data_IF_710048557696
#
_entry.id   IF_710048557696
#
_cell.length_a   1.000
_cell.length_b   1.000
_cell.length_c   1.000
_cell.angle_alpha   90.00
_cell.angle_beta   90.00
_cell.angle_gamma   90.00
#
_symmetry.space_group_name_H-M   'P 1'
#
loop_
_entity.id
_entity.type
_entity.pdbx_description
1 polymer ?
#
# COMPACT_ATOMS: atom_id res chain seq x y z
N UNK A 1 -1.88 5.43 -18.17
CA UNK A 1 -1.30 4.93 -19.30
C UNK A 1 -0.94 3.49 -19.79
N UNK A 2 -0.77 2.69 -17.93
CA UNK A 2 -0.40 1.33 -18.19
C UNK A 2 -2.26 0.62 -18.50
N UNK A 3 -2.86 0.94 -18.15
CA UNK A 3 -4.36 0.92 -18.29
C UNK A 3 -4.75 0.20 -20.58
N UNK A 4 -3.76 0.89 -21.11
CA UNK A 4 -3.79 1.20 -22.57
C UNK A 4 -2.77 -0.18 -23.07
N UNK A 5 -2.11 -1.07 -22.57
CA UNK A 5 -1.50 -1.96 -22.61
C UNK A 5 -2.42 -3.40 -23.33
N UNK A 6 -3.03 -3.84 -24.11
CA UNK A 6 -3.97 -5.12 -24.49
C UNK A 6 -3.59 -5.79 -23.41
N UNK A 7 -2.81 -6.44 -23.53
CA UNK A 7 -1.51 -7.43 -22.52
C UNK A 7 -1.87 -7.22 -21.16
N UNK A 8 -1.90 -6.32 -20.62
CA UNK A 8 -2.45 -5.81 -18.85
C UNK A 8 -3.45 -5.98 -18.74
N UNK A 9 -4.15 -5.68 -19.81
CA UNK A 9 -5.70 -5.60 -19.37
C UNK A 9 -6.40 -7.14 -19.14
N UNK A 10 -5.66 -7.61 -20.36
CA UNK A 10 -6.32 -9.43 -20.25
C UNK A 10 -6.03 -10.04 -19.31
N UNK A 11 -4.56 -9.61 -19.04
CA UNK A 11 -3.64 -10.11 -17.62
C UNK A 11 -4.71 -9.74 -16.39
N UNK A 12 -5.16 -8.37 -15.94
CA UNK A 12 -6.31 -7.94 -15.32
C UNK A 12 -7.22 -8.55 -14.75
N UNK A 13 -7.66 -8.96 -15.64
CA UNK A 13 -9.33 -9.53 -16.22
C UNK A 13 -9.42 -10.95 -15.95
N UNK A 14 -8.84 -11.24 -16.01
CA UNK A 14 -7.57 -13.65 -16.22
C UNK A 14 -7.70 -13.58 -14.56
N UNK A 15 -9.08 -13.93 -13.61
CA UNK A 15 -8.44 -14.87 -12.80
C UNK A 15 -8.97 -15.94 -12.87
N UNK A 16 -8.85 -17.15 -13.86
CA UNK A 16 -9.02 -18.52 -13.88
C UNK A 16 -7.47 -19.17 -14.30
N UNK A 17 -7.63 -19.96 -15.24
CA UNK A 17 -6.85 -20.92 -15.68
C UNK A 17 -5.56 -20.18 -16.02
N UNK A 18 -5.64 -19.47 -16.54
CA UNK A 18 -3.76 -18.71 -17.47
C UNK A 18 -3.42 -18.20 -15.97
N UNK A 19 -4.03 -17.56 -14.66
CA UNK A 19 -3.51 -16.99 -13.62
C UNK A 19 -2.67 -18.07 -12.80
N UNK A 20 -3.87 -18.93 -12.42
CA UNK A 20 -3.21 -20.18 -11.98
C UNK A 20 -1.81 -20.58 -12.60
N UNK A 21 -1.94 -20.93 -13.53
CA UNK A 21 -1.03 -21.86 -14.62
C UNK A 21 0.14 -20.72 -14.63
N UNK A 22 0.06 -19.85 -14.53
CA UNK A 22 1.15 -18.68 -14.46
C UNK A 22 1.90 -18.78 -12.59
N UNK A 23 0.76 -18.68 -11.78
CA UNK A 23 1.27 -18.86 -10.35
C UNK A 23 2.30 -20.08 -10.26
N UNK A 24 1.68 -21.39 -10.77
CA UNK A 24 2.16 -22.96 -10.53
C UNK A 24 3.67 -22.57 -11.52
N UNK A 25 3.65 -22.03 -12.59
CA UNK A 25 5.04 -21.88 -13.50
C UNK A 25 5.88 -20.94 -12.52
N UNK A 26 5.84 -20.59 -11.98
CA UNK A 26 6.47 -19.51 -10.80
C UNK A 26 6.50 -19.68 -9.43
N UNK A 27 6.02 -20.94 -8.91
CA UNK A 27 5.97 -21.00 -8.12
C UNK A 27 5.32 -20.00 -6.54
N UNK A 28 4.10 -19.84 -7.28
CA UNK A 28 3.41 -18.83 -6.44
C UNK A 28 2.16 -19.70 -5.99
N UNK A 29 2.42 -19.88 -4.32
CA UNK A 29 1.91 -20.65 -3.86
C UNK A 29 -0.17 -20.17 -3.93
N UNK A 30 0.29 -18.53 -3.13
CA UNK A 30 -1.17 -17.99 -3.23
C UNK A 30 -0.90 -16.86 -3.58
N UNK A 31 -2.16 -15.98 -3.92
CA UNK A 31 -2.14 -14.37 -4.39
C UNK A 31 -3.27 -14.09 -3.18
N UNK A 32 -3.13 -12.74 -2.96
CA UNK A 32 -4.33 -11.64 -2.16
C UNK A 32 -4.76 -10.87 -3.18
N UNK A 33 -5.46 -11.31 -3.27
CA UNK A 33 -6.18 -10.50 -4.78
C UNK A 33 -7.17 -8.79 -4.12
N UNK A 34 -7.09 -8.13 -4.91
CA UNK A 34 -7.72 -6.83 -4.16
C UNK A 34 -8.08 -6.22 -5.88
N UNK A 35 -8.57 -5.10 -5.72
CA UNK A 35 -9.22 -4.37 -6.81
C UNK A 35 -8.75 -3.19 -7.05
N UNK A 36 -8.41 -2.69 -8.07
CA UNK A 36 -7.79 -1.16 -8.17
C UNK A 36 -8.75 0.05 -7.10
N UNK A 37 -7.59 0.37 -6.77
CA UNK A 37 -7.94 1.52 -5.73
C UNK A 37 -8.59 3.02 -6.33
N UNK A 38 -10.09 2.89 -6.10
CA UNK A 38 -10.87 3.82 -6.90
C UNK A 38 -12.02 4.30 -5.97
N UNK A 39 -12.56 5.27 -5.87
CA UNK A 39 -13.89 5.52 -5.48
C UNK A 39 -15.04 5.64 -6.26
N UNK A 40 -15.93 4.72 -5.61
CA UNK A 40 -17.33 4.55 -6.45
C UNK A 40 -18.21 4.33 -5.76
N UNK A 41 -19.65 3.91 -5.56
CA UNK A 41 -20.99 3.59 -5.24
C UNK A 41 -20.45 2.07 -4.32
N UNK A 42 -21.67 2.37 -2.71
CA UNK A 42 -21.49 1.55 -2.20
C UNK A 42 -21.84 0.15 -2.79
N UNK A 43 -23.05 0.10 -3.50
CA UNK A 43 -23.27 -0.75 -4.14
C UNK A 43 -22.33 -1.83 -5.10
N UNK A 44 -21.86 -0.35 -6.02
CA UNK A 44 -20.87 -1.34 -6.52
C UNK A 44 -19.13 -2.06 -5.64
N UNK A 45 -19.39 -1.39 -5.03
CA UNK A 45 -17.76 -1.99 -4.09
C UNK A 45 -18.52 -2.97 -3.49
N UNK A 46 -19.72 -3.48 -2.90
CA UNK A 46 -20.26 -4.73 -2.46
C UNK A 46 -20.59 -5.63 -3.50
N UNK A 47 -20.74 -5.45 -4.55
CA UNK A 47 -20.90 -6.24 -5.45
C UNK A 47 -19.50 -6.53 -6.35
N UNK A 48 -18.63 -6.18 -6.17
CA UNK A 48 -17.00 -6.06 -6.42
C UNK A 48 -16.86 -7.46 -5.10
N UNK A 49 -16.72 -6.99 -3.97
CA UNK A 49 -16.63 -8.43 -2.86
C UNK A 49 -17.22 -9.63 -3.36
N UNK A 50 -18.56 -9.39 -3.15
CA UNK A 50 -19.35 -10.39 -3.59
C UNK A 50 -18.55 -11.68 -4.61
N UNK A 51 -18.69 -10.76 -5.86
CA UNK A 51 -17.33 -11.22 -7.42
C UNK A 51 -15.93 -11.61 -6.78
N UNK A 52 -15.52 -10.88 -6.29
CA UNK A 52 -13.93 -11.89 -5.11
C UNK A 52 -14.32 -12.89 -4.56
N UNK A 53 -15.52 -12.70 -4.02
CA UNK A 53 -15.66 -13.88 -2.89
C UNK A 53 -15.89 -15.60 -3.78
N UNK A 54 -16.70 -15.47 -4.90
CA UNK A 54 -16.92 -16.07 -5.57
C UNK A 54 -15.73 -16.87 -6.47
N UNK A 55 -14.68 -15.62 -7.08
CA UNK A 55 -13.58 -16.22 -7.77
C UNK A 55 -12.65 -17.00 -6.91
N UNK A 56 -12.79 -16.54 -5.72
CA UNK A 56 -11.63 -17.29 -4.79
C UNK A 56 -12.30 -18.42 -3.60
N UNK A 57 -13.57 -18.56 -3.86
CA UNK A 57 -14.18 -20.17 -3.46
C UNK A 57 -13.98 -21.03 -4.62
N UNK A 58 -14.15 -20.26 -5.91
CA UNK A 58 -13.70 -21.36 -7.32
C UNK A 58 -12.03 -21.93 -7.11
N UNK A 59 -11.27 -21.44 -6.26
CA UNK A 59 -9.93 -22.08 -6.49
C UNK A 59 -9.13 -21.69 -4.41
N UNK A 60 -10.07 -22.71 -4.08
CA UNK A 60 -9.78 -22.81 -2.39
C UNK A 60 -8.29 -22.61 -2.53
N UNK A 61 -7.28 -21.85 -1.31
CA UNK A 61 -6.44 -22.36 -0.94
C UNK A 61 -5.49 -21.69 -1.75
N UNK A 62 -6.00 -20.89 -3.16
CA UNK A 62 -4.68 -20.24 -4.11
C UNK A 62 -5.65 -18.64 -4.02
N UNK A 63 -6.47 -18.09 -3.81
CA UNK A 63 -6.64 -16.82 -3.87
C UNK A 63 -7.21 -16.61 -2.02
N UNK A 64 -7.05 -15.21 -1.67
CA UNK A 64 -7.36 -14.66 -0.45
C UNK A 64 -7.59 -13.66 -1.25
N UNK A 65 -8.38 -12.88 -0.13
CA UNK A 65 -9.26 -11.17 -0.87
C UNK A 65 -9.25 -10.32 0.23
N UNK A 66 -8.70 -9.21 -0.43
CA UNK A 66 -8.93 -7.78 0.37
C UNK A 66 -10.06 -6.99 -0.20
N UNK A 67 -10.97 -6.74 1.14
CA UNK A 67 -12.27 -6.17 1.06
C UNK A 67 -11.92 -4.90 0.19
N UNK A 68 -12.31 -4.70 -1.15
CA UNK A 68 -13.02 -2.99 -1.53
C UNK A 68 -13.95 -2.67 -0.62
N UNK A 69 -13.47 -1.02 0.18
CA UNK A 69 -14.43 -0.07 1.05
C UNK A 69 -14.76 1.23 0.47
N UNK A 70 -15.82 1.31 1.08
CA UNK A 70 -16.11 3.01 0.67
C UNK A 70 -15.54 3.86 1.59
N UNK A 71 -14.60 4.03 1.15
CA UNK A 71 -13.69 5.18 2.57
C UNK A 71 -14.50 6.33 2.33
N UNK A 72 -15.32 7.00 2.04
CA UNK A 72 -15.55 8.18 2.35
C UNK A 72 -16.81 8.02 3.24
N UNK A 73 -17.04 6.87 3.72
CA UNK A 73 -18.32 6.66 4.82
C UNK A 73 -17.29 5.89 5.72
N UNK A 74 -16.44 6.22 6.10
CA UNK A 74 -16.01 4.92 7.26
C UNK A 74 -16.92 4.43 8.31
N UNK A 75 -17.70 4.64 8.80
CA UNK A 75 -18.46 3.51 9.37
C UNK A 75 -19.23 2.57 8.07
N UNK A 76 -19.49 2.88 7.57
CA UNK A 76 -19.93 2.08 6.37
C UNK A 76 -19.14 0.69 6.16
N UNK A 77 -17.59 2.04 5.91
CA UNK A 77 -16.69 0.48 5.84
C UNK A 77 -16.35 -0.05 6.22
N UNK A 78 -16.82 0.22 7.60
CA UNK A 78 -15.97 -0.77 8.96
C UNK A 78 -16.94 -1.59 8.69
N UNK A 79 -18.69 -1.37 8.40
CA UNK A 79 -19.65 -2.35 8.36
C UNK A 79 -19.30 -3.10 7.52
N UNK A 80 -18.49 -3.15 6.21
CA UNK A 80 -18.16 -3.78 5.15
C UNK A 80 -16.72 -5.02 5.11
N UNK A 81 -16.15 -3.88 5.99
CA UNK A 81 -14.80 -4.92 6.37
C UNK A 81 -15.57 -5.74 7.27
N UNK A 82 -16.06 -5.87 8.05
CA UNK A 82 -16.73 -7.01 9.20
C UNK A 82 -17.42 -7.98 8.20
N UNK A 83 -18.19 -7.61 7.39
CA UNK A 83 -19.08 -8.43 6.68
C UNK A 83 -18.17 -9.43 5.78
N UNK A 84 -16.83 -8.78 5.05
CA UNK A 84 -16.03 -9.55 4.32
C UNK A 84 -15.27 -10.64 4.91
N UNK A 85 -14.73 -9.72 5.93
CA UNK A 85 -13.98 -10.91 7.25
C UNK A 85 -14.48 -11.91 7.80
N UNK A 86 -15.52 -11.81 8.10
CA UNK A 86 -16.40 -12.75 8.90
C UNK A 86 -17.42 -13.92 8.32
N UNK A 87 -17.88 -13.40 7.20
CA UNK A 87 -18.73 -14.04 6.05
C UNK A 87 -17.99 -14.40 5.18
N UNK A 88 -16.43 -13.94 4.20
CA UNK A 88 -16.20 -14.73 3.17
C UNK A 88 -14.94 -14.81 3.73
N UNK A 89 -13.99 -14.55 4.78
CA UNK A 89 -12.87 -15.04 5.02
C UNK A 89 -11.61 -14.01 4.78
N UNK A 90 -12.18 -12.86 3.69
CA UNK A 90 -11.15 -11.62 3.46
C UNK A 90 -10.11 -11.89 4.60
N UNK A 91 -8.70 -11.32 4.24
CA UNK A 91 -7.67 -11.47 4.88
C UNK A 91 -7.40 -9.81 5.48
N UNK A 92 -8.09 -8.58 4.74
CA UNK A 92 -8.23 -7.55 5.20
C UNK A 92 -9.08 -6.59 4.23
N UNK A 93 -8.33 -5.15 4.07
CA UNK A 93 -8.47 -4.17 2.78
C UNK A 93 -7.73 -3.71 2.25
N UNK A 94 -8.06 -3.05 0.73
CA UNK A 94 -7.19 -2.61 0.09
C UNK A 94 -7.87 -1.11 -0.31
N UNK A 95 -7.29 -0.20 0.08
CA UNK A 95 -7.82 1.28 -0.55
C UNK A 95 -6.78 2.62 -0.71
N UNK A 96 -6.98 3.48 -1.72
CA UNK A 96 -6.49 4.95 -1.84
C UNK A 96 -5.91 5.08 -0.46
N UNK A 97 -4.88 5.86 -0.42
CA UNK A 97 -3.66 6.54 0.63
C UNK A 97 -4.45 7.69 1.06
N UNK A 98 -5.75 8.30 0.08
CA UNK A 98 -5.94 9.61 0.38
C UNK A 98 -7.77 9.56 -0.29
N UNK A 99 -8.61 10.15 0.55
CA UNK A 99 -9.72 10.84 -0.77
C UNK A 99 -9.72 11.39 -1.85
N UNK A 100 -10.10 11.35 -3.20
CA UNK A 100 -10.28 12.12 -4.09
C UNK A 100 -9.84 13.99 -3.98
N UNK A 101 -10.47 14.39 -2.71
CA UNK A 101 -10.12 16.00 -2.25
C UNK A 101 -8.55 15.98 -1.74
N UNK A 102 -7.95 14.71 -1.89
CA UNK A 102 -6.00 14.42 -0.87
C UNK A 102 -6.54 14.96 0.36
N UNK A 103 -8.17 14.54 1.19
CA UNK A 103 -7.76 13.91 2.74
C UNK A 103 -7.36 12.76 2.86
N UNK A 104 -6.27 12.96 3.57
CA UNK A 104 -5.72 12.07 4.86
C UNK A 104 -6.42 10.88 5.83
N UNK A 105 -6.28 9.89 6.24
CA UNK A 105 -7.01 9.22 7.22
C UNK A 105 -6.62 9.13 8.55
N UNK A 106 -6.12 10.36 8.88
CA UNK A 106 -5.47 11.16 10.19
C UNK A 106 -6.47 11.22 11.09
N UNK A 107 -8.15 11.76 11.35
CA UNK A 107 -8.97 12.39 12.13
C UNK A 107 -9.38 11.48 12.23
N UNK A 108 -10.49 12.24 13.36
CA UNK A 108 -11.23 11.13 14.25
C UNK A 108 -12.75 10.32 13.06
N UNK A 109 -12.62 10.77 12.13
CA UNK A 109 -13.70 10.55 10.87
C UNK A 109 -13.35 8.92 10.67
N UNK A 110 -12.31 8.75 10.98
CA UNK A 110 -11.59 7.37 10.20
C UNK A 110 -11.41 5.84 11.73
N UNK A 111 -11.83 7.12 12.62
CA UNK A 111 -11.92 5.90 14.21
C UNK A 111 -12.45 4.69 13.46
N UNK A 112 -13.72 4.61 13.27
CA UNK A 112 -14.86 3.92 13.20
C UNK A 112 -13.92 2.40 12.24
N UNK A 113 -13.33 2.55 11.32
CA UNK A 113 -12.70 1.68 10.61
C UNK A 113 -11.01 1.07 11.44
N UNK A 114 -10.47 1.47 12.02
CA UNK A 114 -9.23 1.45 12.90
C UNK A 114 -10.10 0.52 13.98
N UNK A 115 -11.08 0.81 14.69
CA UNK A 115 -11.50 0.21 15.47
C UNK A 115 -11.71 -1.50 15.12
N UNK A 116 -12.48 -1.06 14.04
CA UNK A 116 -12.98 -2.45 13.49
C UNK A 116 -12.13 -3.46 12.95
N UNK A 117 -11.08 -2.42 12.32
CA UNK A 117 -9.70 -3.72 11.55
C UNK A 117 -9.11 -4.38 12.82
N UNK A 118 -8.70 -3.48 14.30
CA UNK A 118 -8.20 -3.94 15.37
C UNK A 118 -9.11 -4.99 15.70
N UNK A 119 -10.19 -4.97 15.80
CA UNK A 119 -11.59 -5.98 16.40
C UNK A 119 -11.34 -7.33 15.46
N UNK A 120 -11.28 -7.11 14.42
CA UNK A 120 -10.86 -8.00 13.47
C UNK A 120 -9.72 -8.65 13.42
N UNK A 121 -8.39 -8.05 13.47
CA UNK A 121 -7.11 -8.51 13.71
C UNK A 121 -6.69 -8.55 11.99
N UNK A 122 -7.31 -7.84 11.12
CA UNK A 122 -6.95 -7.59 10.12
C UNK A 122 -6.22 -6.36 9.27
N UNK A 123 -5.45 -6.60 8.80
CA UNK A 123 -4.33 -5.33 7.82
C UNK A 123 -5.56 -4.41 6.93
N UNK A 124 -5.47 -3.01 7.42
CA UNK A 124 -5.61 -1.89 6.27
C UNK A 124 -4.43 -1.21 5.78
N UNK A 125 -4.12 -1.70 3.98
CA UNK A 125 -3.38 -1.94 3.26
C UNK A 125 -4.01 -0.02 2.52
N UNK A 126 -2.70 0.40 3.06
CA UNK A 126 -3.02 2.15 1.76
C UNK A 126 -2.07 1.87 0.80
N UNK A 127 -2.70 1.91 -0.18
CA UNK A 127 -2.70 1.87 -2.13
C UNK A 127 -2.36 3.72 -2.47
N UNK A 128 -1.34 3.94 -2.84
CA UNK A 128 -0.60 5.11 -3.83
C UNK A 128 -2.01 5.08 -4.94
N UNK A 129 -2.55 6.49 -4.87
CA UNK A 129 -3.29 6.62 -6.06
C UNK A 129 -3.01 8.34 -6.84
N UNK A 130 -2.97 8.16 -7.31
CA UNK A 130 -2.88 9.56 -8.62
C UNK A 130 -2.87 11.18 -7.79
N UNK A 131 -1.89 11.74 -7.74
CA UNK A 131 -1.65 13.17 -7.35
C UNK A 131 -2.71 13.71 -7.82
N UNK A 132 -3.19 14.73 -6.64
CA UNK A 132 -4.58 15.67 -7.72
C UNK A 132 -3.48 16.77 -8.69
N UNK A 133 -4.82 17.17 -9.17
CA UNK A 133 -4.02 18.14 -10.48
C UNK A 133 -3.14 19.29 -9.91
N UNK A 134 -3.78 19.80 -8.68
CA UNK A 134 -3.00 21.02 -7.89
C UNK A 134 -1.46 20.17 -7.06
N UNK A 135 -1.70 19.03 -6.91
CA UNK A 135 -0.14 18.37 -6.01
C UNK A 135 0.63 18.14 -7.24
N UNK A 136 -0.29 17.66 -8.48
CA UNK A 136 0.79 17.57 -9.48
C UNK A 136 1.45 18.64 -10.22
N UNK A 137 0.56 20.30 -10.59
CA UNK A 137 1.25 21.19 -10.66
C UNK A 137 2.22 21.64 -9.76
N UNK A 138 2.08 21.62 -8.35
CA UNK A 138 2.80 22.19 -6.91
C UNK A 138 4.05 21.44 -7.02
N UNK A 139 4.14 20.01 -7.27
CA UNK A 139 5.23 19.32 -6.87
C UNK A 139 5.94 18.86 -7.82
N UNK A 140 5.06 18.40 -8.66
CA UNK A 140 6.02 17.43 -10.27
C UNK A 140 5.61 18.17 -11.78
N UNK A 141 5.05 19.46 -11.36
CA UNK A 141 5.76 20.22 -13.21
C UNK A 141 6.81 20.94 -12.76
N UNK A 142 7.67 20.73 -14.14
CA UNK A 142 8.71 21.46 -14.52
C UNK A 142 9.17 21.17 -15.58
N UNK A 143 10.45 21.95 -15.75
CA UNK A 143 11.37 21.81 -17.65
C UNK A 143 11.39 20.54 -18.55
N UNK A 144 10.33 19.67 -18.10
CA UNK A 144 10.79 18.19 -18.66
C UNK A 144 9.15 18.27 -19.41
N UNK A 145 9.61 16.65 -20.01
CA UNK A 145 8.49 16.32 -20.74
C UNK A 145 6.91 16.09 -19.99
N UNK A 146 5.74 15.92 -20.40
CA UNK A 146 4.86 15.43 -19.60
C UNK A 146 4.95 14.43 -19.27
N UNK A 147 5.48 13.36 -19.99
CA UNK A 147 5.70 11.76 -19.57
C UNK A 147 6.60 11.89 -18.85
N UNK A 148 7.61 12.67 -18.58
CA UNK A 148 8.58 12.41 -17.47
C UNK A 148 8.02 13.28 -16.18
N UNK A 149 6.80 14.32 -15.96
CA UNK A 149 6.22 14.43 -15.21
C UNK A 149 4.99 13.74 -14.53
N UNK A 150 4.79 12.77 -15.32
CA UNK A 150 3.28 11.51 -15.25
C UNK A 150 4.65 10.26 -14.22
N UNK A 151 5.72 10.18 -14.65
CA UNK A 151 6.41 9.29 -14.20
C UNK A 151 6.88 9.63 -12.74
N UNK A 152 7.07 10.87 -12.70
CA UNK A 152 7.99 11.46 -11.41
C UNK A 152 6.59 11.33 -10.57
N UNK A 153 5.47 11.77 -10.77
CA UNK A 153 4.18 11.73 -9.98
C UNK A 153 3.77 10.91 -9.28
N UNK A 154 4.13 9.64 -10.16
CA UNK A 154 3.33 8.18 -9.82
C UNK A 154 4.37 7.09 -9.55
N UNK A 155 4.62 6.26 -9.88
CA UNK A 155 5.76 5.16 -10.02
C UNK A 155 7.15 5.51 -8.88
N UNK A 156 7.84 6.61 -9.91
CA UNK A 156 9.64 6.78 -9.71
C UNK A 156 9.02 7.55 -8.18
N UNK A 157 8.42 8.41 -7.75
CA UNK A 157 8.53 9.01 -6.83
C UNK A 157 6.92 9.66 -5.49
N UNK A 158 6.13 10.18 -6.75
CA UNK A 158 5.43 10.84 -5.88
C UNK A 158 4.53 9.76 -5.33
N UNK A 159 4.04 8.67 -5.60
CA UNK A 159 3.45 7.54 -4.83
C UNK A 159 3.76 7.57 -3.93
N UNK A 160 5.00 6.90 -3.41
CA UNK A 160 6.12 6.75 -2.59
C UNK A 160 5.80 7.72 -1.46
N UNK A 161 5.94 8.67 -1.73
CA UNK A 161 5.66 10.77 -0.73
C UNK A 161 4.52 10.55 -0.28
N UNK A 162 3.82 10.30 -1.33
CA UNK A 162 1.97 10.74 -0.32
C UNK A 162 1.81 9.47 0.57
N UNK A 163 2.01 8.19 -0.05
CA UNK A 163 2.04 7.28 1.43
C UNK A 163 3.00 7.06 2.47
N UNK A 164 3.71 7.24 2.51
CA UNK A 164 5.04 8.38 3.11
C UNK A 164 4.85 9.24 4.21
N UNK A 165 4.23 10.24 3.89
CA UNK A 165 3.39 11.69 4.35
C UNK A 165 2.03 11.33 5.27
N UNK A 166 1.35 10.34 4.28
CA UNK A 166 0.32 9.48 5.35
C UNK A 166 0.87 8.56 6.74
N UNK A 167 1.54 7.74 6.61
CA UNK A 167 2.26 7.07 7.56
C UNK A 167 2.75 8.62 9.22
N UNK A 168 3.49 9.05 8.48
CA UNK A 168 4.09 10.12 8.99
C UNK A 168 2.57 11.12 10.25
N UNK A 169 1.79 11.39 9.12
CA UNK A 169 0.19 12.19 9.47
C UNK A 169 -0.35 10.82 10.55
N UNK A 170 -0.31 9.78 10.45
CA UNK A 170 -1.15 8.72 11.54
C UNK A 170 -0.20 8.77 12.59
N UNK A 171 1.00 8.71 12.77
CA UNK A 171 2.01 9.03 14.31
C UNK A 171 1.47 10.16 14.73
N UNK A 172 1.74 11.30 13.88
CA UNK A 172 1.68 12.93 14.74
C UNK A 172 0.26 13.32 15.25
N UNK A 173 -0.79 11.90 14.28
CA UNK A 173 -2.21 12.19 14.89
C UNK A 173 -2.61 11.23 15.70
N UNK A 174 -1.53 10.68 16.58
CA UNK A 174 -1.58 9.61 17.82
C UNK A 174 -2.62 8.52 17.40
N UNK A 175 -2.31 7.93 16.28
CA UNK A 175 -3.67 6.65 15.68
C UNK A 175 -2.94 5.07 15.97
N UNK A 176 -1.88 5.19 16.05
CA UNK A 176 -1.21 3.89 16.93
C UNK A 176 -1.18 4.21 18.53
N UNK A 177 -1.32 5.39 18.96
CA UNK A 177 -1.47 5.24 20.79
C UNK A 177 -2.74 4.87 21.11
N UNK A 178 -3.94 5.51 19.97
CA UNK A 178 -5.49 5.21 20.08
C UNK A 178 -5.81 3.46 19.75
N UNK A 179 -4.95 3.31 18.94
CA UNK A 179 -5.76 1.70 18.18
C UNK A 179 -4.22 0.86 18.02
N UNK A 180 -3.69 0.44 19.36
CA UNK A 180 -2.23 -0.13 19.28
C UNK A 180 -1.97 -1.43 18.86
N UNK A 181 -3.07 -2.06 18.45
CA UNK A 181 -3.23 -3.42 17.44
C UNK A 181 -3.66 -3.34 16.35
N UNK A 182 -3.90 -1.85 15.87
CA UNK A 182 -4.14 -1.83 14.57
C UNK A 182 -3.00 -1.99 13.34
N UNK A 183 -3.20 -2.64 12.25
CA UNK A 183 -1.81 -2.99 11.23
C UNK A 183 -2.49 -2.48 10.16
N UNK A 184 -1.11 -1.50 9.55
CA UNK A 184 -1.34 -0.67 8.53
C UNK A 184 -0.36 -1.91 7.65
N UNK A 185 -0.89 -1.50 6.43
CA UNK A 185 0.32 -2.37 5.00
C UNK A 185 0.14 -0.90 4.27
N UNK A 186 1.36 -1.33 3.27
CA UNK A 186 1.60 -0.24 2.55
C UNK A 186 2.81 -0.64 1.02
N UNK A 187 2.55 -0.43 -0.07
CA UNK A 187 3.31 -0.99 -1.17
C UNK A 187 4.85 -1.13 -1.86
N UNK A 188 5.12 -0.43 -0.77
CA UNK A 188 6.31 0.13 -1.00
C UNK A 188 7.60 0.14 0.26
N UNK A 189 8.10 -1.12 0.00
CA UNK A 189 10.13 -0.92 0.85
C UNK A 189 10.31 0.33 0.84
N UNK A 190 10.14 0.59 2.07
CA UNK A 190 11.59 1.40 2.85
C UNK A 190 10.95 2.08 3.80
N UNK A 191 9.80 2.38 4.21
CA UNK A 191 9.11 2.69 4.79
C UNK A 191 9.03 2.52 6.51
N UNK A 192 9.45 1.22 6.43
CA UNK A 192 10.02 0.44 7.59
C UNK A 192 10.81 1.43 8.73
N UNK A 193 12.12 1.80 7.96
CA UNK A 193 13.08 2.58 8.99
C UNK A 193 12.77 4.31 8.84
N UNK A 194 12.08 4.53 8.13
CA UNK A 194 11.11 5.71 8.50
C UNK A 194 10.35 5.93 10.08
N UNK A 195 9.30 5.04 9.90
CA UNK A 195 8.23 4.57 11.33
C UNK A 195 9.44 4.43 12.22
N UNK A 196 10.15 3.45 12.47
CA UNK A 196 11.42 3.71 13.66
C UNK A 196 11.77 5.23 14.07
N UNK A 197 12.43 6.00 13.24
CA UNK A 197 12.90 7.25 13.27
C UNK A 197 11.88 8.05 13.72
N UNK A 198 10.42 7.97 13.46
CA UNK A 198 9.66 8.96 14.13
C UNK A 198 9.10 8.47 15.29
N UNK A 199 8.77 7.37 15.64
CA UNK A 199 8.97 7.14 16.99
C UNK A 199 10.04 8.05 17.86
N UNK A 200 10.74 8.06 17.77
CA UNK A 200 11.88 8.55 18.49
C UNK A 200 11.58 10.23 18.71
N UNK A 201 11.35 10.59 17.50
CA UNK A 201 10.81 12.04 17.18
C UNK A 201 9.43 12.56 18.50
N UNK A 202 8.59 11.32 18.41
CA UNK A 202 7.63 11.64 18.96
C UNK A 202 7.77 11.86 20.53
N UNK A 203 9.20 11.07 20.94
CA UNK A 203 9.28 10.56 22.21
C UNK A 203 9.90 11.58 22.99
N UNK A 204 10.06 13.30 22.26
CA UNK A 204 11.22 14.15 22.39
C UNK A 204 12.64 14.05 22.86
N UNK A 205 13.15 12.59 22.12
CA UNK A 205 14.43 12.35 22.06
C UNK A 205 15.75 13.02 21.07
N UNK A 206 16.02 14.39 21.20
CA UNK A 206 17.20 14.76 20.18
C UNK A 206 17.67 13.77 19.68
N UNK A 207 17.98 13.64 17.92
CA UNK A 207 18.22 13.36 16.77
C UNK A 207 19.43 14.36 16.58
N UNK A 208 20.78 13.55 17.34
CA UNK A 208 21.74 13.85 17.18
C UNK A 208 22.34 13.71 16.00
N UNK A 209 22.14 14.00 14.93
CA UNK A 209 22.74 14.03 13.28
C UNK A 209 24.04 14.07 13.32
N UNK A 210 24.87 12.69 13.66
CA UNK A 210 26.26 13.47 13.09
C UNK A 210 26.55 12.84 12.29
N UNK A 211 27.05 13.64 10.98
CA UNK A 211 27.63 13.39 9.96
C UNK A 211 28.81 12.52 9.73
N UNK A 212 29.06 11.01 9.40
CA UNK A 212 29.77 10.59 9.08
C UNK A 212 30.31 10.32 7.40
N UNK A 213 31.41 11.44 7.80
CA UNK A 213 32.39 11.76 6.61
C UNK A 213 32.16 10.60 5.89
N UNK A 214 32.41 9.90 4.53
CA UNK A 214 32.64 9.02 3.72
C UNK A 214 34.18 9.16 3.50
N UNK A 215 35.08 8.26 4.06
CA UNK A 215 36.65 8.45 3.00
C UNK A 215 36.60 7.13 2.95
N UNK A 216 37.20 6.84 1.63
CA UNK A 216 37.58 5.12 1.19
C UNK A 216 38.12 4.39 1.51
N UNK A 217 37.82 3.11 1.70
CA UNK A 217 39.01 2.03 1.35
C UNK A 217 38.68 0.66 0.56
N UNK A 218 38.37 1.19 -0.44
CA UNK A 218 39.09 -0.26 -1.90
C UNK A 218 40.61 -0.13 -1.27
N UNK A 219 40.65 -1.46 -0.63
CA UNK A 219 41.70 -2.05 -0.37
C UNK A 219 42.17 -2.87 0.26
N UNK A 220 41.74 -4.41 0.10
CA UNK A 220 42.50 -5.38 0.93
C UNK A 220 41.72 -6.73 0.59
N UNK A 221 40.56 -6.98 -0.37
CA UNK A 221 40.49 -8.30 -0.71
C UNK A 221 40.36 -7.90 -2.28
N UNK A 222 41.60 -8.29 -3.21
CA UNK A 222 42.00 -9.71 -3.79
C UNK A 222 43.89 -9.32 -4.60
N UNK A 223 44.38 -10.03 -4.44
CA UNK A 223 45.80 -10.82 -4.61
C UNK A 223 46.00 -11.75 -3.88
N UNK A 224 46.18 -13.30 -3.98
CA UNK A 224 47.00 -14.26 -3.98
C UNK A 224 48.32 -14.15 -3.13
N UNK A 225 48.27 -16.02 -2.37
CA UNK A 225 49.90 -15.96 -1.46
C UNK A 225 50.89 -16.45 -3.02
N UNK A 226 52.16 -16.33 -2.71
CA UNK A 226 52.78 -17.49 -3.50
C UNK A 226 53.42 -18.28 -2.28
N UNK A 227 53.51 -19.63 -2.31
CA UNK A 227 54.21 -20.91 -1.40
C UNK A 227 55.67 -20.69 -1.86
N UNK A 228 56.35 -20.80 -0.77
CA UNK A 228 58.01 -20.72 -0.76
C UNK A 228 58.51 -22.64 -0.99
N UNK A 229 59.92 -22.51 -1.56
CA UNK A 229 60.43 -23.27 -1.14
C UNK A 229 61.31 -23.33 -0.04
#
# INVERSE_FOLDING_TARGET
>A
MAARNPRVHEKLLDMGEDRIANMDAHSIQNQVLSHIPMHTSREDMRRVNDELKTIKDQHPGRYHCFAFLSINNPVEAAEELERCVKEFGFVGALFPNVLDDGTFYDTERFYPLYARAQELDVPLYFHPIYPTPDQTKLLFQGPYSKETEIQLSVWCFGWHATVAIHILRLFAAGIFDKFPKVKIKTSLLHLTSLAANVKDLATHTPILFTPTRSTNLCDGLCARRPHPL
#
